data_IF_574554969531
#
_entry.id   IF_574554969531
#
_cell.length_a   1.000
_cell.length_b   1.000
_cell.length_c   1.000
_cell.angle_alpha   90.00
_cell.angle_beta   90.00
_cell.angle_gamma   90.00
#
_symmetry.space_group_name_H-M   'P 1'
#
loop_
_entity.id
_entity.type
_entity.pdbx_description
1 polymer ?
#
# COMPACT_ATOMS: atom_id res chain seq x y z
N UNK A 1 12.09 -4.22 -1.14
CA UNK A 1 12.01 -4.27 0.21
C UNK A 1 10.54 -4.44 0.64
N UNK A 2 9.97 -3.56 0.04
CA UNK A 2 8.44 -3.14 -0.02
C UNK A 2 7.63 -4.54 -0.59
N UNK A 3 7.79 -5.25 -1.53
CA UNK A 3 7.35 -6.57 -2.20
C UNK A 3 7.76 -7.55 -0.92
N UNK A 4 8.71 -7.18 -0.27
CA UNK A 4 9.21 -8.70 0.97
C UNK A 4 8.11 -8.22 1.77
N UNK A 5 7.41 -7.14 2.47
CA UNK A 5 7.05 -7.02 3.44
C UNK A 5 5.58 -7.51 3.35
N UNK A 6 5.19 -7.20 1.86
CA UNK A 6 3.97 -7.52 1.26
C UNK A 6 3.53 -9.01 1.25
N UNK A 7 4.85 -9.69 1.05
CA UNK A 7 5.11 -11.51 0.72
C UNK A 7 4.82 -12.00 2.44
N UNK A 8 5.25 -11.23 3.31
CA UNK A 8 4.96 -11.22 4.54
C UNK A 8 3.86 -11.44 5.15
N UNK A 9 3.80 -10.01 4.73
CA UNK A 9 1.76 -9.77 5.53
C UNK A 9 1.18 -10.66 4.92
N UNK A 10 1.23 -11.31 3.36
CA UNK A 10 0.25 -12.38 3.22
C UNK A 10 0.74 -13.78 3.28
N UNK A 11 1.55 -14.32 3.91
CA UNK A 11 2.10 -15.20 5.14
C UNK A 11 1.91 -15.47 5.90
N UNK A 12 1.50 -14.26 7.06
CA UNK A 12 1.13 -14.60 8.32
C UNK A 12 -0.19 -14.25 8.05
N UNK A 13 -0.86 -13.29 7.57
CA UNK A 13 -2.76 -13.54 7.05
C UNK A 13 -3.23 -15.12 6.96
N UNK A 14 -2.69 -15.87 6.06
CA UNK A 14 -2.45 -17.51 5.69
C UNK A 14 -2.33 -18.09 6.66
N UNK A 15 -1.62 -17.44 8.03
CA UNK A 15 -1.48 -18.94 8.93
C UNK A 15 -2.60 -19.20 9.92
N UNK A 16 -3.05 -19.97 10.19
CA UNK A 16 -4.11 -20.19 11.24
C UNK A 16 -3.53 -19.65 12.58
N UNK A 17 -2.20 -19.57 12.98
CA UNK A 17 -1.88 -18.93 14.17
C UNK A 17 -1.83 -17.45 14.21
N UNK A 18 -3.15 -17.89 15.48
CA UNK A 18 -3.02 -15.94 15.93
C UNK A 18 -2.47 -15.81 17.12
N UNK A 19 -1.14 -16.02 17.33
CA UNK A 19 0.07 -15.67 18.63
C UNK A 19 -0.15 -14.33 18.61
N UNK A 20 -0.37 -13.96 19.72
CA UNK A 20 0.43 -12.69 19.82
C UNK A 20 1.42 -11.78 19.61
N UNK A 21 2.45 -12.23 19.27
CA UNK A 21 3.71 -12.46 18.71
C UNK A 21 3.31 -12.04 16.91
N UNK A 22 2.38 -13.30 16.62
CA UNK A 22 2.50 -12.72 15.05
C UNK A 22 1.12 -11.74 14.67
N UNK A 23 0.59 -11.30 15.53
CA UNK A 23 -0.28 -10.26 15.37
C UNK A 23 0.58 -8.84 15.56
N UNK A 24 1.69 -9.12 16.54
CA UNK A 24 2.31 -8.04 16.36
C UNK A 24 3.25 -7.49 16.11
N UNK A 25 3.62 -8.55 15.21
CA UNK A 25 4.56 -8.81 13.68
C UNK A 25 3.74 -8.10 12.33
N UNK A 26 2.65 -8.75 12.42
CA UNK A 26 1.63 -7.92 11.38
C UNK A 26 1.41 -6.92 11.54
N UNK A 27 1.20 -6.18 12.97
CA UNK A 27 1.02 -4.78 12.62
C UNK A 27 2.55 -3.86 12.49
N UNK A 28 3.23 -4.24 12.64
CA UNK A 28 4.40 -3.42 12.18
C UNK A 28 4.55 -3.68 11.28
N UNK A 29 4.62 -4.71 10.02
CA UNK A 29 4.77 -4.58 9.24
C UNK A 29 3.92 -4.10 8.09
N UNK A 30 2.48 -3.98 8.13
CA UNK A 30 1.31 -2.90 8.25
C UNK A 30 2.09 -1.47 8.24
N UNK A 31 2.12 -1.80 9.41
CA UNK A 31 3.43 0.17 9.69
C UNK A 31 4.89 0.36 8.94
N UNK A 32 5.21 -0.68 8.56
CA UNK A 32 6.38 -0.37 7.89
C UNK A 32 5.79 -0.10 6.03
N UNK A 33 4.81 -0.52 5.67
CA UNK A 33 4.19 -0.71 4.26
C UNK A 33 3.67 0.81 4.48
N UNK A 34 2.97 1.35 5.45
CA UNK A 34 2.62 2.59 5.45
C UNK A 34 3.61 4.07 5.26
N UNK A 35 4.44 3.56 5.89
CA UNK A 35 5.11 4.16 5.63
C UNK A 35 6.20 4.80 3.75
N UNK A 36 6.13 3.48 3.53
CA UNK A 36 6.05 3.41 1.84
C UNK A 36 5.28 3.92 1.24
N UNK A 37 4.45 4.01 1.47
CA UNK A 37 3.07 4.54 0.45
C UNK A 37 3.38 6.30 1.28
N UNK A 38 3.49 6.56 2.43
CA UNK A 38 3.37 7.76 2.39
C UNK A 38 4.86 8.54 1.92
N UNK A 39 5.82 7.88 1.83
CA UNK A 39 6.95 8.45 1.23
C UNK A 39 6.57 8.75 -0.49
N UNK A 40 6.02 7.73 -0.93
CA UNK A 40 5.70 7.27 -2.13
C UNK A 40 4.20 8.60 -2.76
N UNK A 41 3.52 8.77 -1.37
CA UNK A 41 2.59 10.06 -1.87
C UNK A 41 3.38 11.23 -2.22
N UNK A 42 4.32 11.80 -1.18
CA UNK A 42 5.07 13.22 -1.17
C UNK A 42 5.93 13.26 -2.29
N UNK A 43 6.08 11.63 -3.20
CA UNK A 43 6.80 12.20 -4.39
C UNK A 43 6.00 12.29 -5.28
N UNK A 44 4.52 11.98 -5.27
CA UNK A 44 3.19 11.96 -6.12
C UNK A 44 2.51 13.72 -6.27
N UNK A 45 2.92 14.68 -4.63
CA UNK A 45 3.08 15.79 -5.16
C UNK A 45 4.19 16.03 -5.87
N UNK A 46 5.38 15.83 -5.48
CA UNK A 46 6.37 16.44 -6.88
C UNK A 46 5.89 16.33 -7.99
N UNK A 47 5.34 15.41 -8.14
CA UNK A 47 4.90 15.49 -9.88
C UNK A 47 4.14 16.17 -10.29
N UNK A 48 3.05 16.20 -9.29
CA UNK A 48 1.65 16.69 -9.82
C UNK A 48 2.13 17.92 -9.63
N UNK A 49 3.09 18.38 -9.31
CA UNK A 49 3.77 20.03 -9.42
C UNK A 49 4.34 19.94 -10.67
N UNK A 50 5.05 19.31 -11.32
CA UNK A 50 5.44 19.32 -12.29
C UNK A 50 4.75 18.86 -13.75
N UNK A 51 4.00 18.40 -13.78
CA UNK A 51 3.35 17.18 -15.04
C UNK A 51 1.97 17.85 -14.87
N UNK A 52 1.05 18.63 -13.83
CA UNK A 52 0.02 19.24 -14.13
C UNK A 52 -0.99 18.04 -13.33
N UNK A 53 -1.98 18.65 -11.71
CA UNK A 53 -2.49 17.82 -10.85
C UNK A 53 -4.05 16.78 -11.64
N UNK A 54 -4.44 17.29 -12.97
CA UNK A 54 -5.53 16.88 -13.24
C UNK A 54 -4.94 15.62 -14.50
N UNK A 55 -3.78 15.38 -14.66
CA UNK A 55 -3.11 14.17 -15.27
C UNK A 55 -2.77 12.94 -13.78
N UNK A 56 -2.57 13.81 -13.01
CA UNK A 56 -2.40 12.78 -11.81
C UNK A 56 -3.71 12.31 -11.29
N UNK A 57 -4.91 12.95 -11.31
CA UNK A 57 -6.15 13.23 -10.97
C UNK A 57 -6.55 11.70 -11.62
N UNK A 58 -6.44 12.10 -13.15
CA UNK A 58 -7.21 11.22 -13.93
C UNK A 58 -6.54 9.51 -13.84
N UNK A 59 -4.87 9.41 -13.40
CA UNK A 59 -4.48 8.61 -13.17
C UNK A 59 -4.70 7.26 -11.93
N UNK A 60 -5.22 8.50 -10.72
CA UNK A 60 -5.81 7.76 -9.47
C UNK A 60 -6.79 7.38 -10.02
N UNK A 61 -8.17 8.22 -10.20
CA UNK A 61 -8.96 7.55 -10.86
C UNK A 61 -9.48 6.12 -11.56
N UNK A 62 -8.46 6.21 -12.68
CA UNK A 62 -7.88 4.83 -13.44
C UNK A 62 -7.92 3.56 -12.52
N UNK A 63 -6.80 3.74 -11.36
CA UNK A 63 -6.50 2.69 -10.10
C UNK A 63 -7.24 2.67 -9.21
N UNK A 64 -8.30 3.78 -8.79
CA UNK A 64 -9.46 3.66 -8.25
C UNK A 64 -10.02 2.34 -8.73
N UNK A 65 -10.84 2.57 -9.81
CA UNK A 65 -11.38 1.77 -10.47
C UNK A 65 -11.25 0.27 -10.84
N UNK A 66 -10.01 0.06 -11.44
CA UNK A 66 -9.42 -0.91 -11.08
C UNK A 66 -9.49 -1.78 -9.77
N UNK A 67 -9.20 -1.09 -8.56
CA UNK A 67 -9.04 -2.12 -6.87
C UNK A 67 -10.89 -2.03 -7.15
N UNK A 68 -11.88 -1.12 -7.37
CA UNK A 68 -13.00 -1.47 -7.38
C UNK A 68 -13.78 -3.06 -8.04
N UNK A 69 -13.18 -2.42 -9.16
CA UNK A 69 -13.20 -3.85 -10.38
C UNK A 69 -12.45 -5.12 -9.38
N UNK A 70 -11.53 -5.12 -8.70
CA UNK A 70 -10.64 -6.22 -7.91
C UNK A 70 -11.27 -6.59 -6.81
N UNK A 71 -12.03 -5.53 -6.52
CA UNK A 71 -13.12 -5.86 -4.87
C UNK A 71 -14.54 -6.76 -5.14
N UNK A 72 -15.06 -6.19 -6.03
CA UNK A 72 -16.12 -7.45 -6.52
C UNK A 72 -15.73 -8.28 -7.01
#
# INVERSE_FOLDING_TARGET
MFNTVIEAIKRLESNEDRSKSNQELLDYLYAEADKEINVNLLNLMTYGDRLGWERVEGRLVDILNFIQSAKG
#
